data_IF_345702530805
#
_entry.id   IF_345702530805
#
_cell.length_a   1.000
_cell.length_b   1.000
_cell.length_c   1.000
_cell.angle_alpha   90.00
_cell.angle_beta   90.00
_cell.angle_gamma   90.00
#
_symmetry.space_group_name_H-M   'P 1'
#
loop_
_entity.id
_entity.type
_entity.pdbx_description
1 polymer ?
#
# COMPACT_ATOMS: atom_id res chain seq x y z
N UNK A 1 71.44 30.55 47.33
CA UNK A 1 69.63 30.82 47.80
C UNK A 1 69.88 31.56 46.41
N UNK A 2 68.60 31.68 45.63
CA UNK A 2 67.89 31.87 44.58
C UNK A 2 67.85 31.26 43.10
N UNK A 3 67.25 31.01 42.47
CA UNK A 3 66.81 29.58 42.07
C UNK A 3 67.30 29.14 40.33
N UNK A 4 67.22 28.28 40.08
CA UNK A 4 67.32 27.97 38.53
C UNK A 4 66.13 28.04 37.96
N UNK A 5 65.59 28.96 36.80
CA UNK A 5 64.63 28.96 36.17
C UNK A 5 64.53 28.53 34.47
N UNK A 6 64.76 27.82 33.92
CA UNK A 6 64.34 27.32 32.38
C UNK A 6 63.45 28.21 31.76
N UNK A 7 63.97 29.15 31.19
CA UNK A 7 62.78 29.63 30.36
C UNK A 7 62.91 28.69 29.24
N UNK A 8 61.44 27.72 29.06
CA UNK A 8 61.06 27.39 28.14
C UNK A 8 60.50 27.92 27.19
N UNK A 9 61.43 28.50 26.23
CA UNK A 9 61.17 29.05 24.74
C UNK A 9 59.87 28.24 23.49
N UNK A 10 58.54 28.07 24.17
CA UNK A 10 57.44 27.15 23.74
C UNK A 10 58.37 27.95 21.90
N UNK A 11 58.93 27.14 20.78
CA UNK A 11 58.38 28.06 19.27
C UNK A 11 56.71 27.91 19.53
N UNK A 12 56.08 29.43 19.13
CA UNK A 12 54.47 29.30 18.11
C UNK A 12 54.66 28.70 17.15
N UNK A 13 55.10 27.24 17.01
CA UNK A 13 54.63 26.50 16.30
C UNK A 13 52.89 25.55 16.53
N UNK A 14 51.77 26.69 16.29
CA UNK A 14 50.68 25.53 16.19
C UNK A 14 49.48 26.41 15.92
N UNK A 15 49.56 27.99 15.81
CA UNK A 15 48.29 29.11 14.89
C UNK A 15 48.71 28.78 13.58
N UNK A 16 48.32 27.24 13.44
CA UNK A 16 47.59 27.48 11.85
C UNK A 16 46.56 27.77 11.56
N UNK A 17 46.54 28.78 11.56
CA UNK A 17 44.91 29.59 11.50
C UNK A 17 43.77 29.06 10.53
N UNK A 18 42.99 28.58 11.91
CA UNK A 18 41.67 28.15 11.37
C UNK A 18 40.90 29.00 10.34
N UNK A 19 41.01 29.64 9.78
CA UNK A 19 40.78 30.66 8.49
C UNK A 19 41.06 30.11 7.48
N UNK A 20 42.72 30.04 7.34
CA UNK A 20 43.67 29.50 6.03
C UNK A 20 42.65 27.40 6.06
N UNK A 21 42.92 27.20 7.09
CA UNK A 21 42.09 25.50 6.98
C UNK A 21 40.63 25.85 6.53
N UNK A 22 39.96 26.59 7.10
CA UNK A 22 38.38 27.04 5.93
C UNK A 22 38.14 27.37 4.75
N UNK A 23 39.52 28.03 4.36
CA UNK A 23 39.55 29.10 2.87
C UNK A 23 39.65 27.32 2.19
N UNK A 24 40.65 27.09 2.34
CA UNK A 24 41.05 25.58 2.18
C UNK A 24 40.12 24.49 1.91
N UNK A 25 39.24 24.40 2.52
CA UNK A 25 38.36 23.14 2.76
C UNK A 25 37.48 24.34 2.18
N UNK A 26 36.64 24.86 1.79
CA UNK A 26 35.93 25.89 1.07
C UNK A 26 36.15 25.79 -0.56
N UNK A 27 37.67 25.54 -0.97
CA UNK A 27 38.09 25.79 -1.92
C UNK A 27 37.94 24.06 -2.91
N UNK A 28 38.31 23.41 -1.64
CA UNK A 28 38.03 21.70 -2.10
C UNK A 28 36.50 21.20 -1.58
N UNK A 29 35.63 22.17 -1.58
CA UNK A 29 34.11 21.74 -1.64
C UNK A 29 33.75 22.30 -2.82
N UNK A 30 33.74 23.47 -3.34
CA UNK A 30 34.23 24.08 -4.34
C UNK A 30 34.48 23.13 -5.19
N UNK A 31 35.63 22.55 -5.54
CA UNK A 31 36.12 21.99 -6.35
C UNK A 31 35.44 20.45 -6.57
N UNK A 32 34.92 20.20 -5.67
CA UNK A 32 34.04 19.06 -5.61
C UNK A 32 32.73 19.00 -5.79
N UNK A 33 32.13 19.68 -5.56
CA UNK A 33 30.70 20.12 -5.49
C UNK A 33 30.18 20.14 -6.78
N UNK A 34 31.18 21.46 -7.42
CA UNK A 34 30.48 21.43 -9.33
C UNK A 34 30.59 20.54 -9.90
N UNK A 35 31.86 19.86 -10.21
CA UNK A 35 31.34 18.31 -11.03
C UNK A 35 31.32 17.13 -10.26
N UNK A 36 31.03 17.07 -9.46
CA UNK A 36 30.59 15.79 -8.75
C UNK A 36 29.13 15.36 -8.32
N UNK A 37 29.01 16.97 -7.25
CA UNK A 37 27.93 17.01 -6.59
C UNK A 37 26.66 17.36 -7.27
N UNK A 38 26.62 18.60 -7.76
CA UNK A 38 25.59 18.70 -8.52
C UNK A 38 24.97 17.93 -9.74
N UNK A 39 25.87 17.14 -10.38
CA UNK A 39 25.81 16.81 -11.93
C UNK A 39 24.57 15.16 -11.36
N UNK A 40 25.21 14.58 -10.20
CA UNK A 40 25.01 13.58 -9.45
C UNK A 40 23.28 13.77 -9.09
N UNK A 41 22.91 15.08 -8.05
CA UNK A 41 21.82 15.53 -7.61
C UNK A 41 20.75 15.96 -8.49
N UNK A 42 21.27 16.96 -9.63
CA UNK A 42 20.58 17.04 -11.04
C UNK A 42 20.08 15.75 -11.60
N UNK A 43 20.44 14.68 -11.57
CA UNK A 43 20.50 12.91 -11.92
C UNK A 43 18.88 12.68 -11.20
N UNK A 44 19.39 12.64 -9.95
CA UNK A 44 18.80 12.26 -8.43
C UNK A 44 17.56 12.90 -9.14
N UNK A 45 17.26 13.94 -9.10
CA UNK A 45 16.09 14.84 -9.15
C UNK A 45 15.69 14.62 -10.36
N UNK A 46 15.61 14.17 -11.39
CA UNK A 46 15.48 13.74 -13.14
C UNK A 46 15.08 12.57 -12.79
N UNK A 47 15.49 11.65 -11.97
CA UNK A 47 15.22 10.29 -11.88
C UNK A 47 13.55 10.33 -11.11
N UNK A 48 13.60 10.98 -9.77
CA UNK A 48 12.46 11.52 -8.65
C UNK A 48 11.70 12.40 -9.86
N UNK A 49 11.84 13.05 -10.13
CA UNK A 49 10.74 13.81 -11.26
C UNK A 49 10.10 12.46 -12.47
N UNK A 50 10.96 11.87 -13.02
CA UNK A 50 10.13 10.75 -14.22
C UNK A 50 9.49 10.05 -13.19
N UNK A 51 10.03 9.45 -12.03
CA UNK A 51 9.04 8.27 -11.47
C UNK A 51 7.79 9.07 -10.81
N UNK A 52 7.69 10.38 -10.32
CA UNK A 52 6.33 11.14 -10.02
C UNK A 52 5.49 10.97 -11.05
N UNK A 53 6.50 11.54 -11.98
CA UNK A 53 4.87 11.72 -13.16
C UNK A 53 4.62 10.59 -13.79
N UNK A 54 5.22 9.78 -13.84
CA UNK A 54 4.85 8.45 -14.18
C UNK A 54 3.77 7.53 -13.23
N UNK A 55 3.93 7.72 -11.89
CA UNK A 55 2.89 7.51 -10.61
C UNK A 55 1.90 8.37 -11.34
N UNK A 56 1.51 9.66 -11.63
CA UNK A 56 0.59 10.83 -11.88
C UNK A 56 -0.07 10.16 -13.13
N UNK A 57 0.67 9.98 -13.91
CA UNK A 57 -0.28 9.43 -15.10
C UNK A 57 -1.12 8.36 -14.80
N UNK A 58 -0.39 7.63 -14.20
CA UNK A 58 -1.49 5.81 -13.74
C UNK A 58 -2.54 6.23 -13.05
N UNK A 59 -2.65 7.46 -11.91
CA UNK A 59 -3.99 7.64 -11.55
C UNK A 59 -4.20 8.38 -12.07
N UNK A 60 -3.85 9.63 -12.80
CA UNK A 60 -4.86 10.30 -13.55
C UNK A 60 -5.54 9.03 -14.52
N UNK A 61 -4.61 8.33 -15.19
CA UNK A 61 -5.62 7.33 -16.61
C UNK A 61 -6.55 6.49 -15.57
N UNK A 62 -6.11 5.89 -14.20
CA UNK A 62 -7.24 5.05 -13.60
C UNK A 62 -8.90 6.48 -13.47
N UNK A 63 -8.10 7.56 -13.00
CA UNK A 63 -9.55 8.54 -12.29
C UNK A 63 -10.21 9.03 -14.18
N UNK A 64 -9.60 8.97 -15.37
CA UNK A 64 -10.34 9.38 -16.21
C UNK A 64 -11.35 8.08 -16.78
N UNK A 65 -10.79 7.02 -17.16
CA UNK A 65 -11.37 5.69 -16.97
C UNK A 65 -12.83 5.62 -16.09
N UNK A 66 -12.20 5.42 -14.69
CA UNK A 66 -13.69 5.39 -13.64
C UNK A 66 -14.68 6.76 -13.93
N UNK A 67 -14.40 7.35 -14.25
CA UNK A 67 -15.35 9.18 -14.81
C UNK A 67 -16.26 8.44 -16.19
N UNK A 68 -15.34 8.09 -17.17
CA UNK A 68 -15.79 7.83 -18.37
C UNK A 68 -16.60 6.64 -17.88
N UNK A 69 -16.41 5.06 -17.50
CA UNK A 69 -17.08 4.97 -17.23
C UNK A 69 -18.23 4.91 -16.28
N UNK A 70 -18.09 5.87 -15.14
CA UNK A 70 -19.42 6.14 -14.23
C UNK A 70 -20.11 7.64 -15.50
N UNK A 71 -19.50 8.54 -16.17
CA UNK A 71 -20.21 8.59 -17.62
C UNK A 71 -21.19 8.03 -18.44
N UNK A 72 -20.69 7.10 -18.93
CA UNK A 72 -21.07 5.96 -19.90
C UNK A 72 -22.13 4.89 -19.75
N UNK A 73 -21.87 4.40 -18.44
CA UNK A 73 -22.54 3.12 -18.00
C UNK A 73 -23.55 3.35 -17.29
N UNK A 74 -24.68 3.36 -17.89
CA UNK A 74 -26.17 3.14 -17.79
C UNK A 74 -26.01 2.67 -15.99
N UNK A 75 -26.56 3.71 -14.96
CA UNK A 75 -26.48 3.43 -13.52
C UNK A 75 -26.85 2.04 -13.33
N UNK A 76 -26.45 0.65 -12.82
CA UNK A 76 -26.45 -0.26 -12.31
C UNK A 76 -28.04 -0.96 -12.03
N UNK A 77 -28.77 0.28 -11.44
CA UNK A 77 -30.30 0.33 -11.12
C UNK A 77 -31.22 0.49 -12.30
N UNK A 78 -30.69 0.86 -13.30
CA UNK A 78 -31.38 0.57 -14.61
C UNK A 78 -31.60 -0.66 -14.97
N UNK A 79 -30.39 -1.70 -15.30
CA UNK A 79 -30.31 -2.40 -15.58
C UNK A 79 -31.47 -4.24 -14.53
N UNK A 80 -31.10 -3.26 -13.48
CA UNK A 80 -31.93 -4.74 -12.74
C UNK A 80 -32.84 -3.84 -12.30
N UNK A 81 -34.02 -4.33 -12.31
CA UNK A 81 -35.20 -3.59 -11.96
C UNK A 81 -35.89 -4.30 -10.81
N UNK A 82 -35.01 -3.52 -9.43
CA UNK A 82 -35.02 -3.61 -8.48
C UNK A 82 -36.20 -3.21 -7.80
N UNK A 83 -37.12 -4.24 -7.88
CA UNK A 83 -38.54 -4.26 -7.36
C UNK A 83 -38.20 -5.25 -6.00
N UNK A 84 -38.22 -4.77 -4.25
CA UNK A 84 -38.00 -5.67 -3.39
C UNK A 84 -39.20 -6.31 -3.43
N UNK A 85 -38.52 -7.68 -2.98
CA UNK A 85 -39.08 -8.92 -2.74
C UNK A 85 -40.10 -8.85 -2.03
N UNK A 86 -41.30 -9.01 -2.68
CA UNK A 86 -42.68 -8.63 -1.83
C UNK A 86 -43.14 -9.85 -0.77
N UNK A 87 -42.95 -9.89 0.66
CA UNK A 87 -42.60 -10.84 1.81
C UNK A 87 -43.84 -10.84 1.60
N UNK A 88 -44.47 -11.90 0.70
CA UNK A 88 -46.51 -11.98 0.55
C UNK A 88 -46.24 -13.46 1.37
N UNK A 89 -46.43 -13.36 2.30
CA UNK A 89 -47.02 -14.34 3.66
C UNK A 89 -48.25 -15.39 2.41
N UNK A 90 -48.60 -14.91 1.72
CA UNK A 90 -49.90 -16.02 1.03
C UNK A 90 -48.74 -16.90 -0.22
N UNK A 91 -48.22 -16.39 -0.70
CA UNK A 91 -47.18 -16.57 -1.87
C UNK A 91 -46.16 -17.83 -1.29
N UNK A 92 -45.62 -17.92 -0.31
CA UNK A 92 -44.99 -18.80 0.31
C UNK A 92 -42.82 -18.26 -0.53
N UNK A 93 -42.63 -19.46 0.09
CA UNK A 93 -41.12 -19.18 -0.71
C UNK A 93 -40.97 -18.86 -2.25
N UNK A 94 -42.02 -19.12 -3.19
CA UNK A 94 -42.26 -19.05 -4.81
C UNK A 94 -41.46 -17.98 -5.15
N UNK A 95 -41.26 -16.73 -4.50
CA UNK A 95 -40.76 -15.42 -5.02
C UNK A 95 -39.62 -15.64 -4.69
N UNK A 96 -38.46 -16.42 -3.87
CA UNK A 96 -37.41 -16.55 -3.51
C UNK A 96 -36.51 -17.52 -5.21
N UNK A 97 -35.96 -16.76 -5.92
CA UNK A 97 -35.20 -17.89 -7.09
C UNK A 97 -34.15 -18.92 -5.65
N UNK A 98 -33.72 -19.83 -6.55
CA UNK A 98 -32.44 -20.55 -5.95
C UNK A 98 -31.36 -19.80 -6.27
N UNK A 99 -30.55 -19.81 -4.84
CA UNK A 99 -29.32 -18.75 -5.09
C UNK A 99 -28.31 -19.83 -4.72
N UNK A 100 -27.11 -19.71 -5.23
CA UNK A 100 -26.04 -20.72 -5.29
C UNK A 100 -24.79 -19.63 -4.14
N UNK A 101 -24.12 -19.55 -2.98
CA UNK A 101 -23.79 -19.01 -2.63
C UNK A 101 -22.38 -19.40 -2.67
N UNK A 102 -20.98 -19.30 -3.16
CA UNK A 102 -19.67 -19.86 -3.19
C UNK A 102 -18.72 -19.03 -2.42
N UNK A 103 -18.53 -20.09 -1.49
CA UNK A 103 -16.94 -18.93 -0.39
C UNK A 103 -15.83 -19.94 -0.76
N UNK A 104 -14.64 -19.19 -1.74
CA UNK A 104 -13.33 -19.75 -1.96
C UNK A 104 -12.92 -18.80 -0.86
N UNK A 105 -11.88 -20.29 -0.14
CA UNK A 105 -10.63 -20.12 1.06
C UNK A 105 -9.86 -20.46 0.49
N UNK A 106 -8.64 -20.19 1.32
CA UNK A 106 -7.17 -20.54 1.16
C UNK A 106 -6.36 -20.51 2.31
N UNK A 107 -6.04 -21.69 3.16
CA UNK A 107 -5.15 -21.33 4.16
C UNK A 107 -5.82 -20.05 5.60
N UNK A 108 -6.74 -19.97 5.54
CA UNK A 108 -7.85 -19.11 6.19
C UNK A 108 -8.79 -20.00 7.47
N UNK A 109 -7.92 -19.87 8.66
CA UNK A 109 -8.44 -21.26 9.62
C UNK A 109 -9.34 -20.21 10.48
N UNK A 110 -8.80 -18.70 10.90
CA UNK A 110 -9.83 -17.85 11.82
C UNK A 110 -11.03 -17.49 10.89
N UNK A 111 -11.08 -17.29 10.07
CA UNK A 111 -12.47 -16.95 8.99
C UNK A 111 -13.38 -17.98 8.80
N UNK A 112 -13.00 -19.46 8.76
CA UNK A 112 -13.62 -20.55 8.08
C UNK A 112 -14.91 -20.42 8.55
N UNK A 113 -14.74 -20.30 9.38
CA UNK A 113 -16.43 -20.81 10.93
C UNK A 113 -17.13 -19.84 10.62
N UNK A 114 -17.00 -18.37 10.72
CA UNK A 114 -17.29 -17.10 10.40
C UNK A 114 -17.85 -16.49 9.73
N UNK A 115 -17.30 -17.29 7.84
CA UNK A 115 -17.69 -17.06 6.62
C UNK A 115 -18.84 -18.14 6.53
N UNK A 116 -18.90 -19.64 6.90
CA UNK A 116 -19.63 -20.56 6.51
C UNK A 116 -21.29 -20.51 7.54
N UNK A 117 -20.94 -19.46 9.05
CA UNK A 117 -21.61 -18.97 9.91
C UNK A 117 -22.85 -17.93 9.35
N UNK A 118 -21.85 -16.94 8.39
CA UNK A 118 -22.45 -15.85 8.03
C UNK A 118 -23.40 -16.14 6.90
N UNK A 119 -22.85 -16.95 6.50
CA UNK A 119 -23.68 -17.67 4.74
C UNK A 119 -25.10 -18.04 5.14
N UNK A 120 -24.47 -19.03 6.21
CA UNK A 120 -25.91 -19.97 6.71
C UNK A 120 -26.88 -18.98 7.83
N UNK A 121 -26.81 -17.68 7.82
CA UNK A 121 -27.69 -16.59 8.62
C UNK A 121 -27.81 -16.12 7.85
N UNK A 122 -28.00 -15.85 6.62
CA UNK A 122 -28.89 -15.42 5.17
C UNK A 122 -30.38 -15.17 5.15
N UNK A 123 -31.17 -14.41 5.59
CA UNK A 123 -32.57 -14.44 5.66
C UNK A 123 -32.82 -14.69 3.72
N UNK A 124 -32.58 -16.05 3.88
CA UNK A 124 -33.19 -16.93 2.78
C UNK A 124 -33.67 -18.28 2.70
N UNK A 125 -34.53 -18.35 2.50
CA UNK A 125 -35.21 -19.96 2.36
C UNK A 125 -33.93 -21.12 2.33
N UNK A 126 -34.06 -22.06 3.44
CA UNK A 126 -33.32 -22.51 3.42
C UNK A 126 -33.01 -23.82 2.66
N UNK A 127 -34.50 -24.55 1.58
CA UNK A 127 -35.12 -24.85 0.39
C UNK A 127 -34.23 -24.33 -1.01
N UNK A 128 -33.64 -23.19 -0.68
CA UNK A 128 -33.27 -22.54 -1.64
C UNK A 128 -32.00 -21.70 -1.41
N UNK A 129 -31.46 -21.96 -0.68
CA UNK A 129 -30.00 -21.50 -0.31
C UNK A 129 -28.70 -22.78 -0.10
N UNK A 130 -27.98 -22.62 -1.25
CA UNK A 130 -27.35 -23.47 -1.33
C UNK A 130 -25.75 -22.58 -1.31
N UNK A 131 -24.75 -23.59 0.08
CA UNK A 131 -23.74 -22.69 0.39
C UNK A 131 -22.67 -23.60 -0.07
N UNK A 132 -21.96 -23.34 -1.52
CA UNK A 132 -20.47 -23.96 -1.86
C UNK A 132 -19.12 -23.15 -1.12
N UNK A 133 -18.64 -24.49 -0.24
CA UNK A 133 -17.17 -23.74 0.28
C UNK A 133 -16.04 -24.60 -0.69
N UNK A 134 -15.55 -23.58 -1.29
CA UNK A 134 -14.37 -23.96 -2.63
C UNK A 134 -12.89 -23.71 -1.83
N UNK A 135 -12.22 -24.82 -1.19
CA UNK A 135 -11.49 -24.59 -0.40
C UNK A 135 -10.16 -25.15 -0.84
N UNK A 136 -9.33 -24.38 -0.93
CA UNK A 136 -8.13 -24.93 -2.12
C UNK A 136 -6.79 -25.00 -0.87
N UNK A 137 -7.03 -24.71 0.12
CA UNK A 137 -6.15 -24.61 1.03
C UNK A 137 -4.93 -26.29 1.23
N UNK A 138 -3.59 -25.90 0.98
CA UNK A 138 -2.82 -26.68 1.34
C UNK A 138 -2.32 -27.64 2.70
N UNK A 139 -3.07 -26.56 3.75
CA UNK A 139 -1.87 -27.15 4.97
C UNK A 139 -3.12 -28.27 5.52
N UNK A 140 -2.24 -28.89 6.38
CA UNK A 140 -2.67 -30.40 6.77
C UNK A 140 -4.01 -30.11 8.38
N UNK A 141 -3.98 -28.75 8.58
CA UNK A 141 -4.67 -28.22 9.62
C UNK A 141 -6.11 -27.81 9.70
N UNK A 142 -5.89 -27.26 8.49
CA UNK A 142 -7.27 -26.76 7.64
C UNK A 142 -7.89 -28.36 7.12
N UNK A 143 -7.18 -29.37 6.57
CA UNK A 143 -7.88 -30.20 6.29
C UNK A 143 -8.53 -30.67 6.60
N UNK A 144 -8.20 -30.88 8.10
CA UNK A 144 -8.62 -31.57 9.06
C UNK A 144 -10.42 -31.52 9.59
N UNK A 145 -10.83 -29.79 9.27
CA UNK A 145 -12.00 -29.48 9.63
C UNK A 145 -12.88 -29.54 8.52
N UNK A 146 -13.02 -30.23 7.54
CA UNK A 146 -13.16 -30.46 6.32
C UNK A 146 -13.97 -32.08 6.54
N UNK A 147 -13.59 -32.80 7.50
CA UNK A 147 -13.48 -34.49 7.30
C UNK A 147 -14.84 -34.62 8.87
#
# INVERSE_FOLDING_TARGET
>A
MAEDSPKFIIPESFQVSSDDIGAQIGLIWGLIKAPLIVPLLKLGVYICLTMSLMLFMERLYMGIVIILVKLFWKKPEKRYKWEPLQDDLESGNSNFPVVLVQIPMFNEREVYKLSIGAASNLSWPADRLVIQVLDDSTDPEIKVLNN
#
